data_IF_510298269521
#
_entry.id   IF_510298269521
#
_cell.length_a   1.000
_cell.length_b   1.000
_cell.length_c   1.000
_cell.angle_alpha   90.00
_cell.angle_beta   90.00
_cell.angle_gamma   90.00
#
_symmetry.space_group_name_H-M   'P 1'
#
loop_
_entity.id
_entity.type
_entity.pdbx_description
1 polymer ?
#
# COMPACT_ATOMS: atom_id res chain seq x y z
N UNK A 1 2.90 -8.57 19.82
CA UNK A 1 2.22 -9.79 21.08
C UNK A 1 1.86 -10.87 20.05
N UNK A 2 2.18 -12.02 20.37
CA UNK A 2 1.61 -13.09 19.68
C UNK A 2 0.24 -13.70 20.00
N UNK A 3 -0.46 -13.40 18.64
CA UNK A 3 -1.99 -14.11 19.03
C UNK A 3 -2.20 -15.44 18.68
N UNK A 4 -1.87 -16.17 19.63
CA UNK A 4 -2.04 -17.80 19.60
C UNK A 4 -3.39 -17.75 18.73
N UNK A 5 -3.26 -18.59 17.79
CA UNK A 5 -4.19 -19.36 17.35
C UNK A 5 -4.86 -20.82 18.95
N UNK A 6 -5.54 -20.41 19.39
CA UNK A 6 -6.02 -21.51 20.22
C UNK A 6 -7.04 -22.17 19.62
N UNK A 7 -6.29 -22.70 18.73
CA UNK A 7 -7.40 -24.74 18.55
C UNK A 7 -8.09 -25.07 19.71
N UNK A 8 -9.19 -25.25 19.75
CA UNK A 8 -10.54 -25.94 20.77
C UNK A 8 -10.62 -26.81 19.95
N UNK A 9 -10.73 -28.28 20.38
CA UNK A 9 -10.70 -29.32 19.57
C UNK A 9 -11.81 -29.75 20.60
N UNK A 10 -13.13 -30.25 20.37
CA UNK A 10 -13.96 -30.29 20.74
C UNK A 10 -14.87 -31.74 19.73
N UNK A 11 -14.09 -33.15 20.29
CA UNK A 11 -14.70 -34.40 18.92
C UNK A 11 -16.12 -34.58 19.97
N UNK A 12 -17.13 -34.55 18.75
CA UNK A 12 -17.66 -35.84 18.72
C UNK A 12 -18.92 -35.54 17.17
N UNK A 13 -19.40 -36.77 16.70
CA UNK A 13 -19.89 -37.06 16.17
C UNK A 13 -19.63 -37.47 14.45
N UNK A 14 -19.25 -38.45 14.17
CA UNK A 14 -19.70 -39.32 12.70
C UNK A 14 -21.14 -39.25 12.33
N UNK A 15 -21.60 -38.69 11.50
CA UNK A 15 -22.76 -38.50 11.10
C UNK A 15 -23.13 -38.35 9.09
N UNK A 16 -23.23 -38.87 8.32
CA UNK A 16 -23.44 -38.45 7.13
C UNK A 16 -22.44 -37.47 6.25
N UNK A 17 -22.14 -38.15 5.06
CA UNK A 17 -21.52 -37.21 4.14
C UNK A 17 -22.68 -36.25 3.16
N UNK A 18 -23.43 -35.69 3.73
CA UNK A 18 -24.16 -34.36 3.32
C UNK A 18 -23.13 -33.38 3.53
N UNK A 19 -23.00 -32.89 2.53
CA UNK A 19 -22.56 -31.46 2.03
C UNK A 19 -23.44 -30.38 2.78
N UNK A 20 -23.30 -30.51 4.17
CA UNK A 20 -24.30 -29.36 4.72
C UNK A 20 -23.70 -28.15 4.68
N UNK A 21 -24.11 -26.68 4.02
CA UNK A 21 -24.36 -25.71 3.84
C UNK A 21 -24.27 -24.88 5.57
N UNK A 22 -23.60 -24.52 5.51
CA UNK A 22 -23.84 -23.40 6.46
C UNK A 22 -24.17 -21.97 6.07
N UNK A 23 -25.33 -21.17 6.84
CA UNK A 23 -25.72 -19.80 6.42
C UNK A 23 -25.11 -18.72 7.24
N UNK A 24 -23.95 -18.79 7.73
CA UNK A 24 -23.61 -18.37 8.74
C UNK A 24 -22.08 -18.31 9.09
N UNK A 25 -20.88 -17.23 9.11
CA UNK A 25 -19.75 -18.13 9.44
C UNK A 25 -19.94 -17.96 11.12
N UNK A 26 -19.03 -18.83 11.70
CA UNK A 26 -18.83 -19.12 13.27
C UNK A 26 -18.68 -17.67 13.97
N UNK A 27 -19.39 -18.16 15.21
CA UNK A 27 -19.40 -16.60 16.04
C UNK A 27 -18.20 -16.37 16.46
N UNK A 28 -17.51 -14.92 16.25
CA UNK A 28 -16.10 -14.47 17.15
C UNK A 28 -14.62 -14.86 15.54
N UNK A 29 -15.75 -15.01 14.58
CA UNK A 29 -14.69 -15.02 12.97
C UNK A 29 -14.37 -14.09 12.41
N UNK A 30 -13.16 -13.99 12.17
CA UNK A 30 -12.49 -12.88 11.18
C UNK A 30 -12.25 -13.18 10.14
N UNK A 31 -12.24 -12.35 9.06
CA UNK A 31 -11.54 -12.43 7.72
C UNK A 31 -10.72 -10.94 7.04
N UNK A 32 -9.40 -11.67 7.46
CA UNK A 32 -8.44 -10.42 7.07
C UNK A 32 -8.81 -8.97 8.15
N UNK A 33 -8.63 -9.47 9.44
CA UNK A 33 -9.15 -8.78 10.75
C UNK A 33 -10.17 -7.84 10.51
N UNK A 34 -11.28 -8.14 9.75
CA UNK A 34 -12.89 -8.06 9.59
C UNK A 34 -13.64 -8.68 10.75
N UNK A 35 -14.18 -8.28 11.79
CA UNK A 35 -15.23 -9.81 12.20
C UNK A 35 -16.15 -9.70 11.55
N UNK A 36 -16.76 -10.72 11.33
CA UNK A 36 -17.75 -11.42 10.51
C UNK A 36 -18.59 -12.56 11.07
N UNK A 37 -18.05 -12.89 12.68
CA UNK A 37 -18.78 -13.52 13.17
C UNK A 37 -20.92 -13.67 13.05
N UNK A 38 -21.12 -14.53 12.96
CA UNK A 38 -22.52 -14.82 12.87
C UNK A 38 -22.60 -13.82 11.49
N UNK A 39 -22.06 -13.83 10.81
CA UNK A 39 -22.88 -13.23 9.56
C UNK A 39 -23.55 -14.22 8.09
N UNK A 40 -23.99 -13.82 7.73
CA UNK A 40 -24.13 -14.32 6.63
C UNK A 40 -23.52 -13.88 5.48
N UNK A 41 -23.15 -14.30 4.17
CA UNK A 41 -22.48 -14.36 3.26
C UNK A 41 -22.55 -12.50 2.74
N UNK A 42 -23.54 -12.14 2.16
CA UNK A 42 -23.99 -10.75 2.27
C UNK A 42 -23.60 -10.19 2.88
N UNK A 43 -23.65 -9.95 4.64
CA UNK A 43 -23.92 -9.43 5.88
C UNK A 43 -21.98 -8.96 5.76
N UNK A 44 -21.54 -10.08 5.65
CA UNK A 44 -19.97 -10.60 5.47
C UNK A 44 -19.23 -9.19 4.49
N UNK A 45 -19.86 -9.79 3.34
CA UNK A 45 -19.53 -9.12 2.07
C UNK A 45 -19.30 -7.12 2.49
N UNK A 46 -21.16 -6.88 2.79
CA UNK A 46 -20.96 -5.50 3.43
C UNK A 46 -19.52 -4.74 4.23
N UNK A 47 -19.94 -5.73 5.45
CA UNK A 47 -18.85 -5.46 5.99
C UNK A 47 -17.53 -5.19 6.24
N UNK A 48 -16.94 -6.53 4.54
CA UNK A 48 -15.62 -6.01 4.57
C UNK A 48 -15.28 -5.06 3.20
N UNK A 49 -16.38 -4.80 2.54
CA UNK A 49 -16.31 -3.05 1.53
C UNK A 49 -16.34 -2.28 2.55
N UNK A 50 -16.97 -1.96 3.76
CA UNK A 50 -17.19 -0.79 4.76
C UNK A 50 -16.12 -0.58 5.47
N UNK A 51 -15.06 -1.56 5.24
CA UNK A 51 -13.57 -2.15 6.04
C UNK A 51 -12.50 -1.29 5.25
N UNK A 52 -12.80 -2.00 3.82
CA UNK A 52 -11.75 -1.42 2.34
C UNK A 52 -12.10 0.28 2.81
N UNK A 53 -13.34 0.83 2.47
CA UNK A 53 -13.43 2.30 2.38
C UNK A 53 -13.05 3.22 3.40
N UNK A 54 -12.49 2.55 4.44
CA UNK A 54 -12.48 3.07 5.86
C UNK A 54 -10.84 2.38 6.02
N UNK A 55 -10.13 1.89 4.85
CA UNK A 55 -8.77 1.30 5.28
C UNK A 55 -7.57 2.20 5.29
N UNK A 56 -6.87 2.25 5.87
CA UNK A 56 -5.43 3.12 5.98
C UNK A 56 -4.75 2.71 6.89
N UNK A 57 -3.63 2.00 6.62
CA UNK A 57 -2.21 1.97 6.70
C UNK A 57 -1.14 2.83 7.10
N UNK A 58 -0.68 3.04 8.37
CA UNK A 58 0.37 3.90 8.99
C UNK A 58 1.75 2.76 7.91
N UNK A 59 2.26 3.28 7.18
CA UNK A 59 3.55 2.58 6.92
C UNK A 59 4.92 3.37 7.04
N UNK A 60 5.79 3.24 8.34
CA UNK A 60 7.13 2.94 8.33
C UNK A 60 8.24 2.78 7.12
N UNK A 61 8.72 3.42 6.30
CA UNK A 61 10.06 2.67 5.21
C UNK A 61 11.26 4.01 5.57
N UNK A 62 12.04 2.90 5.92
CA UNK A 62 13.42 3.47 6.59
C UNK A 62 13.17 4.16 7.74
N UNK A 63 13.36 6.23 7.68
CA UNK A 63 13.47 7.09 8.01
C UNK A 63 12.13 7.79 8.09
N UNK A 64 11.06 7.29 7.10
CA UNK A 64 9.95 8.36 7.02
C UNK A 64 8.46 7.47 7.45
N UNK A 65 7.51 8.04 7.99
CA UNK A 65 6.42 7.30 8.54
C UNK A 65 5.11 8.36 7.47
N UNK A 66 4.21 7.87 6.68
CA UNK A 66 3.28 8.24 6.16
C UNK A 66 1.95 7.21 6.07
N UNK A 67 1.00 7.32 5.80
CA UNK A 67 -0.24 6.54 5.81
C UNK A 67 -0.29 6.96 4.22
N UNK A 68 -1.28 5.27 4.01
CA UNK A 68 -1.78 4.99 2.62
C UNK A 68 -3.34 4.44 2.93
N UNK A 69 -3.86 5.26 1.88
CA UNK A 69 -4.93 4.58 1.94
C UNK A 69 -5.88 3.64 0.73
N UNK A 70 -7.02 3.21 0.52
CA UNK A 70 -7.34 2.06 -0.30
C UNK A 70 -6.93 2.16 -1.53
N UNK A 71 -7.63 3.70 -2.04
CA UNK A 71 -7.59 4.56 -3.16
C UNK A 71 -5.70 4.30 -3.65
N UNK A 72 -4.26 4.62 -3.05
CA UNK A 72 -3.19 4.47 -3.09
C UNK A 72 -2.80 3.00 -3.49
N UNK A 73 -3.75 2.41 -2.77
CA UNK A 73 -3.31 0.61 -2.93
C UNK A 73 -3.86 -0.27 -3.85
N UNK A 74 -5.21 0.56 -4.84
CA UNK A 74 -5.85 -0.33 -5.38
C UNK A 74 -6.31 -1.27 -4.66
N UNK A 75 -6.70 -1.19 -3.32
CA UNK A 75 -7.64 -1.86 -2.61
C UNK A 75 -8.98 -1.83 -3.11
N UNK A 76 -9.50 -3.48 -3.50
CA UNK A 76 -11.18 -3.52 -3.77
C UNK A 76 -11.20 -4.69 -3.29
N UNK A 77 -12.61 -4.73 -2.85
CA UNK A 77 -13.64 -5.65 -2.81
C UNK A 77 -13.45 -6.51 -3.62
N UNK A 78 -12.95 -8.17 -4.13
CA UNK A 78 -12.79 -9.11 -5.06
C UNK A 78 -14.82 -9.60 -5.01
N UNK A 79 -15.03 -9.39 -6.25
CA UNK A 79 -16.71 -9.09 -5.98
C UNK A 79 -16.40 -10.95 -6.73
N UNK A 80 -16.24 -11.56 -7.46
CA UNK A 80 -16.13 -13.00 -7.68
C UNK A 80 -15.45 -14.10 -6.26
N UNK A 81 -15.16 -13.53 -5.28
CA UNK A 81 -15.11 -14.07 -4.30
C UNK A 81 -16.37 -14.68 -3.56
N UNK A 82 -15.52 -16.16 -3.30
CA UNK A 82 -17.18 -17.20 -2.66
C UNK A 82 -17.19 -17.49 -1.52
N UNK A 83 -17.85 -16.43 -0.74
CA UNK A 83 -17.93 -16.16 0.48
C UNK A 83 -18.60 -17.62 1.48
N UNK A 84 -19.32 -18.01 0.19
CA UNK A 84 -20.20 -19.70 0.75
C UNK A 84 -19.36 -20.86 1.00
N UNK A 85 -18.12 -20.85 0.02
CA UNK A 85 -17.36 -21.30 0.67
C UNK A 85 -15.92 -21.12 1.79
N UNK A 86 -16.01 -19.90 2.18
CA UNK A 86 -15.02 -19.32 3.25
C UNK A 86 -15.98 -19.79 4.55
N UNK A 87 -17.39 -19.38 4.37
CA UNK A 87 -18.87 -20.05 5.33
C UNK A 87 -18.45 -21.37 5.71
N UNK A 88 -18.08 -22.18 4.73
CA UNK A 88 -18.35 -23.74 4.97
C UNK A 88 -16.91 -23.84 5.00
N UNK A 89 -15.99 -23.56 5.06
CA UNK A 89 -14.60 -24.40 5.64
C UNK A 89 -14.46 -23.78 6.95
N UNK A 90 -15.27 -22.30 7.22
CA UNK A 90 -15.17 -21.90 8.69
C UNK A 90 -15.80 -22.82 9.48
N UNK A 91 -16.60 -23.13 9.29
CA UNK A 91 -17.35 -23.62 9.98
C UNK A 91 -17.05 -24.99 10.40
N UNK A 92 -16.41 -25.95 9.43
CA UNK A 92 -15.92 -26.94 9.53
C UNK A 92 -14.53 -27.28 10.43
N UNK A 93 -13.49 -25.71 10.58
CA UNK A 93 -12.44 -25.76 10.95
C UNK A 93 -11.42 -26.14 9.95
N UNK A 94 -11.34 -26.03 8.42
CA UNK A 94 -10.91 -26.35 7.23
C UNK A 94 -10.71 -24.99 6.36
N UNK A 95 -9.18 -25.52 5.87
CA UNK A 95 -8.68 -24.47 4.93
C UNK A 95 -9.89 -24.69 3.79
N UNK A 96 -10.05 -23.47 3.32
CA UNK A 96 -10.88 -23.46 1.51
C UNK A 96 -10.18 -24.53 1.17
N UNK A 97 -11.55 -25.55 0.32
CA UNK A 97 -10.56 -26.60 -0.88
C UNK A 97 -9.88 -25.81 -2.28
N UNK A 98 -10.62 -24.29 -2.10
CA UNK A 98 -10.07 -23.14 -3.44
C UNK A 98 -9.64 -22.02 -2.60
N UNK A 99 -8.66 -21.57 -2.71
CA UNK A 99 -7.77 -20.20 -2.50
C UNK A 99 -9.27 -19.31 -2.63
N UNK A 100 -9.41 -18.59 -2.22
CA UNK A 100 -10.74 -17.45 -2.20
C UNK A 100 -9.73 -16.38 -2.16
N UNK A 101 -9.81 -15.53 -3.29
CA UNK A 101 -9.11 -14.19 -3.18
C UNK A 101 -10.24 -13.15 -2.85
N UNK A 102 -10.21 -12.66 -1.67
CA UNK A 102 -11.03 -11.86 -1.40
C UNK A 102 -11.61 -10.14 -1.78
N UNK A 103 -9.26 -10.08 -1.75
CA UNK A 103 -9.15 -8.72 -2.21
C UNK A 103 -8.44 -8.55 -3.47
N UNK A 104 -8.64 -7.53 -4.54
CA UNK A 104 -8.05 -7.32 -5.54
C UNK A 104 -6.96 -6.07 -4.94
N UNK A 105 -5.75 -6.04 -5.01
CA UNK A 105 -4.78 -4.16 -5.04
C UNK A 105 -3.97 -4.66 -6.32
N UNK A 106 -3.36 -3.76 -5.86
CA UNK A 106 -1.86 -3.49 -6.81
C UNK A 106 -0.76 -4.50 -6.73
N UNK A 107 0.23 -4.87 -7.17
CA UNK A 107 1.04 -6.44 -6.79
C UNK A 107 2.26 -5.67 -7.90
N UNK A 108 3.40 -6.33 -7.55
CA UNK A 108 4.72 -5.71 -8.29
C UNK A 108 5.23 -4.66 -8.16
N UNK A 109 5.33 -4.50 -9.70
CA UNK A 109 5.74 -2.83 -9.87
C UNK A 109 4.78 -1.70 -9.60
N UNK A 110 3.14 -2.38 -9.65
CA UNK A 110 2.65 -1.40 -9.25
C UNK A 110 1.89 -0.77 -8.06
N UNK A 111 2.29 -1.74 -7.29
CA UNK A 111 2.55 -1.41 -5.67
C UNK A 111 4.29 -0.88 -4.95
N UNK A 112 4.53 -1.09 -5.88
CA UNK A 112 6.05 -0.36 -5.71
C UNK A 112 6.54 0.19 -5.96
N UNK A 113 5.81 1.06 -6.91
CA UNK A 113 5.31 2.86 -8.10
C UNK A 113 4.65 3.23 -6.38
N UNK A 114 3.60 3.03 -5.97
CA UNK A 114 2.21 3.48 -5.10
C UNK A 114 3.43 3.60 -4.02
N UNK A 115 3.79 2.73 -3.51
CA UNK A 115 4.93 3.23 -2.17
C UNK A 115 5.70 3.86 -2.20
N UNK A 116 6.43 4.50 -3.10
CA UNK A 116 7.45 4.92 -3.46
C UNK A 116 6.79 6.63 -3.67
N UNK A 117 6.12 6.51 -4.38
CA UNK A 117 5.37 7.48 -4.35
C UNK A 117 4.64 8.41 -3.38
N UNK A 118 3.97 7.41 -2.49
CA UNK A 118 3.66 7.70 -1.52
C UNK A 118 4.66 8.25 -0.57
N UNK A 119 5.93 7.11 -0.83
CA UNK A 119 6.94 7.96 0.18
C UNK A 119 8.01 9.25 -0.07
N UNK A 120 7.99 9.47 -1.52
CA UNK A 120 8.48 11.26 -1.85
C UNK A 120 7.65 11.82 -1.45
N UNK A 121 6.25 11.71 -1.27
CA UNK A 121 5.39 13.37 -1.12
C UNK A 121 5.50 13.29 0.21
N UNK A 122 5.75 11.95 1.30
CA UNK A 122 6.20 12.44 2.54
C UNK A 122 7.39 12.71 2.80
N UNK A 123 8.39 12.71 2.29
CA UNK A 123 9.65 13.25 2.31
C UNK A 123 9.53 15.08 1.82
N UNK A 124 8.90 15.65 0.60
CA UNK A 124 8.58 16.65 -0.17
C UNK A 124 7.57 17.48 1.32
N UNK A 125 6.60 16.90 1.62
CA UNK A 125 5.73 17.78 3.30
C UNK A 125 6.38 18.25 4.07
N UNK A 126 7.37 17.48 4.58
CA UNK A 126 8.03 17.43 6.09
C UNK A 126 9.09 18.82 5.73
N UNK A 127 9.54 18.87 4.25
CA UNK A 127 10.83 19.45 4.00
C UNK A 127 9.82 21.50 3.83
N UNK A 128 8.51 20.72 2.94
CA UNK A 128 7.89 22.83 3.40
C UNK A 128 7.42 22.92 4.48
N UNK A 129 7.32 22.36 5.77
CA UNK A 129 7.21 22.12 6.92
C UNK A 129 8.03 23.00 7.51
N UNK A 130 9.47 22.65 7.70
CA UNK A 130 10.77 23.06 8.15
C UNK A 130 10.57 24.59 7.29
N UNK A 131 10.62 24.94 6.24
CA UNK A 131 10.84 26.57 5.86
C UNK A 131 9.50 27.54 6.55
N UNK A 132 8.32 27.33 7.03
CA UNK A 132 7.65 28.28 7.13
C UNK A 132 7.93 28.78 8.92
N UNK A 133 9.09 28.18 9.35
CA UNK A 133 9.28 28.77 10.69
C UNK A 133 10.57 29.87 10.89
N UNK A 134 10.61 30.67 9.69
CA UNK A 134 11.62 31.78 10.14
C UNK A 134 10.85 33.16 10.21
N UNK A 135 11.26 33.58 11.24
CA UNK A 135 10.49 34.47 11.99
C UNK A 135 10.75 35.79 11.00
N UNK A 136 9.64 36.88 10.81
CA UNK A 136 9.68 38.22 10.62
C UNK A 136 10.53 38.54 11.35
N UNK A 137 11.90 39.09 10.47
CA UNK A 137 12.51 40.37 10.86
C UNK A 137 13.29 41.08 9.80
N UNK A 138 12.77 42.10 9.83
CA UNK A 138 13.19 43.02 8.73
C UNK A 138 14.83 43.59 8.19
N UNK A 139 15.39 43.36 6.85
CA UNK A 139 15.51 44.98 6.08
C UNK A 139 16.03 43.97 4.69
N UNK A 140 16.11 45.81 4.02
CA UNK A 140 16.05 45.49 2.62
C UNK A 140 17.01 44.81 1.86
N UNK A 141 16.38 44.73 0.67
CA UNK A 141 16.99 44.49 -0.85
C UNK A 141 18.27 43.56 -0.78
N UNK A 142 17.90 42.55 -1.30
CA UNK A 142 18.61 41.92 -2.50
C UNK A 142 17.69 40.52 -2.86
N UNK A 143 16.98 41.19 -4.53
CA UNK A 143 16.27 39.83 -5.35
C UNK A 143 17.10 38.75 -5.68
N UNK A 144 17.06 37.83 -5.14
CA UNK A 144 17.93 36.51 -5.33
C UNK A 144 16.80 35.92 -5.64
N UNK A 145 17.02 35.86 -7.31
CA UNK A 145 16.12 34.86 -8.12
C UNK A 145 16.60 33.44 -7.66
N UNK A 146 16.27 32.64 -6.52
CA UNK A 146 16.29 31.84 -6.37
C UNK A 146 15.35 30.62 -6.69
N UNK A 147 15.28 30.03 -8.27
CA UNK A 147 13.74 29.22 -8.75
C UNK A 147 13.94 28.24 -7.31
N UNK A 148 12.12 27.94 -7.01
CA UNK A 148 11.73 26.85 -5.99
C UNK A 148 12.48 25.58 -6.39
N UNK A 149 13.19 25.19 -7.35
CA UNK A 149 13.41 23.92 -8.40
C UNK A 149 14.51 23.39 -7.35
N UNK A 150 15.57 24.37 -6.30
CA UNK A 150 16.42 23.52 -5.56
C UNK A 150 16.01 23.05 -4.54
N UNK A 151 14.49 23.19 -4.15
CA UNK A 151 14.03 22.31 -2.55
C UNK A 151 13.97 21.30 -2.56
N UNK A 152 14.25 20.16 -3.44
CA UNK A 152 13.99 18.50 -3.16
C UNK A 152 14.31 18.00 -4.74
N UNK A 153 16.04 17.73 -4.76
CA UNK A 153 16.44 16.57 -6.16
C UNK A 153 15.38 15.68 -5.86
N UNK A 154 14.20 14.91 -6.46
CA UNK A 154 13.89 13.82 -6.31
C UNK A 154 14.96 12.45 -7.25
N UNK A 155 16.13 13.04 -8.00
CA UNK A 155 16.88 12.01 -8.18
C UNK A 155 17.57 11.81 -7.18
N UNK A 156 17.83 12.15 -5.94
CA UNK A 156 18.40 12.04 -4.71
C UNK A 156 17.73 11.17 -4.22
N UNK A 157 16.28 11.04 -4.47
CA UNK A 157 15.97 10.07 -3.51
C UNK A 157 15.51 8.75 -4.13
N UNK A 158 15.72 8.86 -6.07
CA UNK A 158 14.94 7.74 -6.38
C UNK A 158 15.23 8.31 -7.36
N UNK A 159 17.36 7.88 -7.97
CA UNK A 159 18.30 8.62 -8.62
C UNK A 159 17.90 7.49 -10.31
N UNK A 160 17.62 6.57 -10.39
CA UNK A 160 16.71 6.01 -11.42
C UNK A 160 15.67 5.82 -12.00
N UNK A 161 15.12 6.75 -11.58
CA UNK A 161 13.77 6.97 -12.06
C UNK A 161 13.51 8.47 -13.31
N UNK A 162 13.20 8.75 -14.34
CA UNK A 162 13.06 9.73 -14.73
C UNK A 162 12.26 10.41 -14.21
N UNK A 163 12.93 11.74 -14.56
CA UNK A 163 11.48 12.91 -14.70
C UNK A 163 11.50 14.48 -15.04
N UNK A 164 10.16 15.15 -15.11
CA UNK A 164 10.16 16.25 -15.74
C UNK A 164 10.41 17.52 -15.35
N UNK A 165 11.22 18.33 -15.98
CA UNK A 165 12.00 19.54 -15.60
C UNK A 165 11.16 20.18 -16.63
N UNK A 166 10.84 22.23 -15.94
CA UNK A 166 10.99 23.02 -16.50
C UNK A 166 11.89 23.73 -17.01
N UNK A 167 12.37 23.71 -18.31
CA UNK A 167 13.58 24.33 -19.12
C UNK A 167 12.51 25.67 -19.16
N UNK A 168 13.34 26.67 -18.32
CA UNK A 168 13.17 28.11 -18.72
C UNK A 168 13.04 28.97 -19.73
N UNK A 169 15.13 28.40 -20.06
CA UNK A 169 14.80 29.58 -21.69
C UNK A 169 14.68 28.77 -22.42
N UNK A 170 13.82 27.27 -22.86
CA UNK A 170 13.02 27.09 -23.70
C UNK A 170 11.71 27.28 -23.19
N UNK A 171 11.17 27.20 -22.10
CA UNK A 171 9.73 28.08 -21.98
C UNK A 171 8.64 26.27 -22.16
N UNK A 172 9.51 25.20 -22.35
CA UNK A 172 8.98 24.23 -22.52
C UNK A 172 9.48 22.98 -21.15
N UNK A 173 8.44 22.07 -20.99
CA UNK A 173 8.61 20.97 -20.04
C UNK A 173 9.88 20.25 -20.47
N UNK A 174 10.81 19.45 -20.33
CA UNK A 174 11.92 18.37 -20.61
C UNK A 174 11.91 17.05 -19.78
N UNK A 175 11.55 16.18 -20.82
CA UNK A 175 11.87 14.87 -19.79
C UNK A 175 13.16 14.88 -19.94
N UNK A 176 13.92 14.08 -18.35
CA UNK A 176 15.17 14.19 -18.16
C UNK A 176 15.29 12.33 -17.58
N UNK A 177 16.36 11.87 -18.27
CA UNK A 177 16.76 10.10 -17.94
C UNK A 177 16.84 10.09 -15.94
N UNK A 178 16.44 8.90 -15.90
CA UNK A 178 16.94 8.37 -14.78
C UNK A 178 18.55 7.84 -14.83
N UNK A 179 19.58 7.99 -13.87
CA UNK A 179 20.80 7.68 -13.53
C UNK A 179 20.84 6.79 -13.31
N UNK A 180 21.60 5.48 -13.86
CA UNK A 180 21.98 4.29 -13.92
C UNK A 180 23.30 4.00 -12.28
N UNK A 181 22.66 3.17 -11.43
CA UNK A 181 24.03 3.03 -10.61
C UNK A 181 23.03 2.26 -8.92
N UNK A 182 23.61 2.33 -7.66
CA UNK A 182 23.19 1.65 -6.71
C UNK A 182 21.90 3.00 -6.45
N UNK A 183 21.14 2.12 -6.24
CA UNK A 183 19.86 3.13 -5.54
C UNK A 183 19.12 1.94 -4.65
N UNK A 184 18.27 2.87 -3.89
CA UNK A 184 17.27 1.89 -3.03
C UNK A 184 16.45 1.12 -3.65
N UNK A 185 15.95 0.00 -3.40
CA UNK A 185 15.14 -1.28 -4.17
C UNK A 185 14.18 -1.31 -3.09
N UNK A 186 13.14 -1.27 -3.27
CA UNK A 186 11.92 -1.71 -2.70
C UNK A 186 10.85 -2.35 -3.09
N UNK A 187 11.62 -3.48 -3.71
CA UNK A 187 10.55 -4.62 -4.52
C UNK A 187 10.01 -5.58 -3.11
N UNK A 188 11.24 -5.40 -1.74
CA UNK A 188 10.88 -6.70 -0.78
C UNK A 188 9.71 -5.80 0.15
N UNK A 189 10.44 -4.68 0.16
CA UNK A 189 8.79 -3.43 1.13
C UNK A 189 7.74 -3.62 0.43
N UNK A 190 7.86 -3.20 -0.98
CA UNK A 190 6.55 -3.52 -1.49
C UNK A 190 5.50 -5.26 -1.58
N UNK A 191 6.67 -5.87 -0.96
CA UNK A 191 5.78 -7.51 -1.37
C UNK A 191 5.42 -7.48 0.19
N UNK A 192 6.41 -7.21 1.41
CA UNK A 192 5.84 -7.16 2.43
C UNK A 192 4.55 -5.80 2.89
N UNK A 193 4.58 -4.98 2.45
CA UNK A 193 3.36 -4.08 2.34
C UNK A 193 2.22 -5.08 1.75
N UNK A 194 2.35 -5.64 0.45
CA UNK A 194 1.25 -6.10 -0.05
C UNK A 194 0.84 -7.17 1.06
N UNK A 195 1.85 -8.04 1.68
CA UNK A 195 1.71 -9.32 2.93
C UNK A 195 0.56 -8.40 4.26
N UNK A 196 0.98 -7.04 4.46
CA UNK A 196 0.44 -6.46 5.43
C UNK A 196 -1.10 -5.94 4.87
N UNK A 197 -1.34 -5.59 3.76
CA UNK A 197 -2.69 -5.30 3.36
C UNK A 197 -2.98 -6.56 2.76
N UNK A 198 -3.58 -7.72 2.58
CA UNK A 198 -4.35 -8.53 2.66
C UNK A 198 -4.83 -8.90 4.26
N UNK A 199 -4.25 -8.78 5.14
CA UNK A 199 -4.20 -9.19 6.41
C UNK A 199 -4.59 -7.55 7.14
N UNK A 200 -4.62 -6.86 6.26
CA UNK A 200 -5.49 -5.49 6.83
C UNK A 200 -5.62 -4.97 8.45
N UNK A 201 -3.58 -4.95 8.24
CA UNK A 201 -3.40 -4.87 9.35
C UNK A 201 -2.95 -3.27 9.20
N UNK A 202 -2.84 -2.40 10.36
CA UNK A 202 -3.28 -1.10 10.56
C UNK A 202 -1.79 -0.68 10.29
N UNK A 203 -0.37 -1.03 10.88
CA UNK A 203 0.72 -0.45 10.59
C UNK A 203 1.70 -1.72 10.08
N UNK A 204 2.85 -0.91 8.89
CA UNK A 204 3.69 -1.88 8.48
C UNK A 204 5.12 -1.08 8.82
N UNK A 205 6.26 -2.12 9.13
CA UNK A 205 7.74 -1.92 9.20
C UNK A 205 8.47 -2.16 8.06
N UNK A 206 8.77 -1.44 7.30
CA UNK A 206 9.48 -1.86 5.91
C UNK A 206 10.84 -0.88 5.73
N UNK A 207 11.39 -1.45 4.95
CA UNK A 207 13.43 -1.41 5.31
C UNK A 207 13.19 -1.47 3.52
N UNK A 208 13.80 -0.63 2.56
CA UNK A 208 14.64 -0.58 2.04
C UNK A 208 16.14 -1.17 1.39
N UNK A 209 16.53 -2.06 0.30
CA UNK A 209 17.57 -2.21 -0.08
C UNK A 209 18.37 -2.00 -0.62
N UNK A 210 20.24 -1.83 -0.90
CA UNK A 210 20.76 -1.34 -1.75
C UNK A 210 20.76 -2.11 -2.71
N UNK A 211 21.38 -1.62 -4.20
CA UNK A 211 21.87 -2.54 -5.48
C UNK A 211 21.58 -1.79 -6.62
N UNK A 212 22.24 -2.43 -7.86
CA UNK A 212 22.39 -1.49 -8.96
C UNK A 212 20.76 -1.68 -9.57
N UNK A 213 20.77 -0.14 -10.46
CA UNK A 213 19.45 -0.18 -11.36
C UNK A 213 20.03 0.46 -12.20
N UNK A 214 18.98 -0.04 -13.26
CA UNK A 214 19.11 0.67 -14.17
C UNK A 214 18.20 1.86 -14.74
N UNK A 215 19.00 2.88 -14.91
CA UNK A 215 17.94 4.30 -15.30
C UNK A 215 17.14 4.30 -16.17
N UNK A 216 15.83 5.17 -15.54
CA UNK A 216 14.79 4.86 -16.50
C UNK A 216 15.10 6.01 -18.35
N UNK A 217 14.74 5.40 -18.72
CA UNK A 217 14.54 6.72 -20.22
C UNK A 217 13.02 7.68 -19.98
N UNK A 218 13.04 8.70 -20.17
CA UNK A 218 12.22 9.86 -19.99
C UNK A 218 11.71 9.25 -21.76
N UNK A 219 10.26 9.58 -21.55
CA UNK A 219 9.23 9.40 -22.77
C UNK A 219 9.74 10.86 -23.69
N UNK A 220 10.11 10.04 -25.04
CA UNK A 220 9.90 11.10 -25.54
C UNK A 220 9.13 12.75 -26.24
N UNK A 221 8.99 13.90 -26.07
CA UNK A 221 8.33 14.95 -26.24
C UNK A 221 7.55 14.83 -26.76
N UNK A 222 7.64 13.85 -28.13
CA UNK A 222 6.26 13.82 -29.19
C UNK A 222 5.36 12.71 -28.38
N UNK A 223 5.04 11.92 -27.75
CA UNK A 223 3.93 11.35 -26.36
C UNK A 223 3.48 12.47 -26.11
N UNK A 224 3.32 13.10 -25.53
CA UNK A 224 2.60 14.06 -24.67
C UNK A 224 1.48 14.88 -25.55
#
# INVERSE_FOLDING_TARGET
LLVIFTLVLTTLGLAGCGKKDYKTFPDKYTLSSVDVGGMTAKEAKKAIKKAIDKYQIKVKLDDAEFEMNAEDLGLEYNEKADMQTLINAANRNKVPDKQVKLFNMKKGDEMQNALVDSYITAMTEAQTDSTSNTDNDTDDTKQADKSDAEIFDIKTVVPYRATITYNADAGQFEGVDGVSGDAPIYDKAATKLSSAVKEMKKKAELESSTGYVEGEKAADSDAV
#
